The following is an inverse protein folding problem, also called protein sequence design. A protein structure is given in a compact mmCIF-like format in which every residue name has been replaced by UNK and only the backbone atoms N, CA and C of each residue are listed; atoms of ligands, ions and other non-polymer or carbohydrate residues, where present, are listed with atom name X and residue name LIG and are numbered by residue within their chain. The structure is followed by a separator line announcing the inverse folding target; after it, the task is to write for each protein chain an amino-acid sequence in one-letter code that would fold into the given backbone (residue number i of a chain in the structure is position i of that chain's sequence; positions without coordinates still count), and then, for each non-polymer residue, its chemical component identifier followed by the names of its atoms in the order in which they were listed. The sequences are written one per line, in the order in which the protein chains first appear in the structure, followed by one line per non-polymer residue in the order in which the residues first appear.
data_IF_293937853260
#
_entry.id   IF_293937853260
#
_cell.length_a   1.000
_cell.length_b   1.000
_cell.length_c   1.000
_cell.angle_alpha   90.00
_cell.angle_beta   90.00
_cell.angle_gamma   90.00
#
_symmetry.space_group_name_H-M   'P 1'
#
loop_
_entity.id
_entity.type
_entity.pdbx_description
1 polymer ?
#
# COMPACT_ATOMS: atom_id res chain seq x y z
N UNK A 1 15.69 3.37 -15.15
CA UNK A 1 14.46 2.73 -16.34
C UNK A 1 14.50 0.95 -16.99
N UNK A 2 15.08 0.52 -15.74
CA UNK A 2 15.71 -1.26 -15.80
C UNK A 2 14.57 -2.05 -15.21
N UNK A 3 14.53 -1.56 -14.09
CA UNK A 3 13.54 -1.74 -12.68
C UNK A 3 11.79 -1.82 -13.17
N UNK A 4 11.69 -0.66 -13.42
CA UNK A 4 10.11 -0.44 -13.67
C UNK A 4 9.39 -1.50 -14.93
N UNK A 5 10.08 -1.79 -15.52
CA UNK A 5 10.12 -3.08 -16.55
C UNK A 5 10.12 -4.30 -15.92
N UNK A 6 10.74 -4.62 -15.32
CA UNK A 6 11.33 -5.63 -14.37
C UNK A 6 9.68 -5.84 -13.74
N UNK A 7 8.88 -5.22 -13.28
CA UNK A 7 7.41 -4.93 -12.39
C UNK A 7 6.78 -5.66 -13.04
N UNK A 8 6.42 -5.41 -14.24
CA UNK A 8 5.51 -5.34 -15.45
C UNK A 8 5.44 -6.83 -16.02
N UNK A 9 7.16 -6.99 -16.54
CA UNK A 9 7.38 -8.28 -16.85
C UNK A 9 7.21 -9.35 -15.56
N UNK A 10 7.04 -9.36 -14.63
CA UNK A 10 6.93 -10.19 -13.20
C UNK A 10 5.18 -10.46 -12.89
N UNK A 11 4.67 -9.63 -12.98
CA UNK A 11 3.25 -9.35 -13.02
C UNK A 11 2.37 -9.66 -13.92
N UNK A 12 1.80 -10.41 -15.00
CA UNK A 12 1.39 -10.39 -16.09
C UNK A 12 0.23 -9.93 -15.92
N UNK A 13 -0.27 -9.08 -17.07
CA UNK A 13 -1.75 -8.53 -16.67
C UNK A 13 -2.63 -9.87 -17.76
N UNK A 14 -2.32 -10.15 -18.46
CA UNK A 14 -2.73 -11.11 -19.29
C UNK A 14 -3.36 -12.71 -18.32
N UNK A 15 -2.45 -12.66 -16.89
CA UNK A 15 -2.63 -14.28 -16.27
C UNK A 15 -3.19 -13.31 -14.76
N UNK A 16 -4.29 -12.45 -14.64
CA UNK A 16 -5.15 -11.68 -13.65
C UNK A 16 -6.33 -11.40 -14.06
N UNK A 17 -7.43 -11.57 -13.52
CA UNK A 17 -8.74 -11.11 -13.29
C UNK A 17 -9.43 -10.77 -12.72
N UNK A 18 -9.90 -9.72 -12.71
CA UNK A 18 -11.05 -9.04 -11.37
C UNK A 18 -11.54 -10.35 -10.25
N UNK A 19 -11.61 -10.21 -9.31
CA UNK A 19 -12.50 -10.89 -8.20
C UNK A 19 -13.76 -10.82 -8.45
N UNK A 20 -14.56 -11.70 -7.99
CA UNK A 20 -15.99 -11.45 -8.07
C UNK A 20 -16.51 -10.12 -7.27
N UNK A 21 -16.30 -9.88 -5.91
CA UNK A 21 -16.36 -8.46 -5.34
C UNK A 21 -15.02 -7.78 -5.17
N UNK A 22 -14.31 -7.78 -6.35
CA UNK A 22 -12.90 -6.95 -6.30
C UNK A 22 -12.70 -5.73 -6.51
N UNK A 23 -14.43 -4.64 -7.27
CA UNK A 23 -14.05 -3.23 -6.93
C UNK A 23 -14.95 -2.89 -5.56
N UNK A 24 -14.26 -1.69 -5.44
CA UNK A 24 -14.92 -1.23 -3.45
C UNK A 24 -14.88 0.42 -3.85
N UNK A 25 -15.71 0.89 -3.23
CA UNK A 25 -15.56 1.92 -3.01
C UNK A 25 -15.37 2.70 -1.36
N UNK A 26 -14.83 3.64 -0.69
CA UNK A 26 -14.98 3.86 0.32
C UNK A 26 -15.08 5.75 0.43
N UNK A 27 -15.81 6.18 1.73
CA UNK A 27 -15.79 7.56 1.92
C UNK A 27 -14.80 7.86 2.95
N UNK A 28 -13.51 9.10 2.87
CA UNK A 28 -12.94 9.28 3.96
C UNK A 28 -13.12 10.61 3.93
N UNK A 29 -13.65 11.05 5.40
CA UNK A 29 -13.61 12.44 5.64
C UNK A 29 -12.60 13.32 6.31
N UNK A 30 -11.38 12.93 4.92
CA UNK A 30 -10.03 14.12 5.45
C UNK A 30 -9.67 14.19 3.62
N UNK A 31 -9.35 15.54 3.44
CA UNK A 31 -8.42 15.93 2.56
C UNK A 31 -7.60 14.80 1.56
N UNK A 32 -7.64 14.52 0.28
CA UNK A 32 -6.78 13.39 -0.78
C UNK A 32 -5.27 13.73 -0.11
N UNK A 33 -5.12 14.79 0.35
CA UNK A 33 -3.48 14.52 0.37
C UNK A 33 -2.76 14.59 1.46
N UNK A 34 -3.80 14.44 2.37
CA UNK A 34 -4.00 13.76 3.65
C UNK A 34 -3.89 12.14 4.08
N UNK A 35 -4.79 11.92 2.91
CA UNK A 35 -4.69 10.72 2.41
C UNK A 35 -3.65 9.75 1.97
N UNK A 36 -2.73 10.54 1.21
CA UNK A 36 -2.19 10.19 0.21
C UNK A 36 -0.27 10.80 1.32
N UNK A 37 -0.41 11.07 2.41
CA UNK A 37 0.83 11.65 2.78
C UNK A 37 0.82 9.89 3.83
N UNK A 38 -0.10 8.81 4.03
CA UNK A 38 0.27 7.95 4.88
C UNK A 38 0.52 6.83 4.22
N UNK A 39 0.24 6.99 2.24
CA UNK A 39 1.05 6.25 1.83
C UNK A 39 2.35 6.40 1.28
N UNK A 40 2.85 7.80 1.75
CA UNK A 40 4.17 8.17 0.78
C UNK A 40 5.18 8.14 1.89
N UNK A 41 4.90 7.75 3.29
CA UNK A 41 5.80 7.01 4.43
C UNK A 41 5.30 5.75 4.91
N UNK A 42 6.50 4.79 5.27
CA UNK A 42 6.48 3.70 6.00
C UNK A 42 6.63 3.59 7.57
N UNK A 43 7.19 5.12 7.62
CA UNK A 43 7.79 5.05 9.38
C UNK A 43 6.54 4.92 10.38
N UNK A 44 5.66 4.82 9.79
CA UNK A 44 3.88 4.80 11.10
C UNK A 44 3.99 2.98 11.07
N UNK A 45 4.69 2.26 10.14
CA UNK A 45 4.15 0.89 10.13
C UNK A 45 4.49 0.16 11.14
N UNK A 46 5.43 0.19 11.98
CA UNK A 46 6.33 -0.56 13.34
C UNK A 46 5.09 -0.31 14.03
N UNK A 47 4.38 1.07 14.51
CA UNK A 47 3.74 1.38 15.73
C UNK A 47 2.18 1.27 14.96
N UNK A 48 1.58 0.96 13.89
CA UNK A 48 0.13 1.43 13.18
C UNK A 48 -0.08 0.37 13.10
N UNK A 49 0.25 -0.53 12.77
CA UNK A 49 0.37 -1.62 11.93
C UNK A 49 0.81 -3.00 12.57
N UNK A 50 -0.22 -3.83 13.61
CA UNK A 50 0.42 -4.88 14.02
C UNK A 50 0.71 -6.25 12.90
N UNK A 51 -0.40 -6.03 12.20
CA UNK A 51 -0.50 -6.96 11.32
C UNK A 51 1.19 -6.99 9.85
N UNK A 52 1.19 -5.66 9.30
CA UNK A 52 2.01 -5.78 8.68
C UNK A 52 3.52 -5.45 9.44
N UNK A 53 3.65 -5.40 10.79
CA UNK A 53 4.94 -5.29 11.50
C UNK A 53 4.83 -6.66 12.03
N UNK A 54 4.05 -7.69 12.09
CA UNK A 54 4.26 -8.99 12.19
C UNK A 54 4.19 -10.16 11.09
N UNK A 55 4.20 -8.70 9.78
CA UNK A 55 4.51 -9.98 8.33
C UNK A 55 5.63 -9.57 8.13
N UNK A 56 6.24 -8.47 8.21
CA UNK A 56 7.65 -7.75 7.63
C UNK A 56 8.49 -7.53 8.62
N UNK A 57 8.10 -7.35 10.07
CA UNK A 57 8.93 -7.22 10.88
C UNK A 57 9.53 -5.82 10.95
N UNK A 58 11.03 -5.56 10.65
CA UNK A 58 11.72 -4.05 10.06
C UNK A 58 12.47 -4.23 8.79
N UNK A 59 11.32 -4.80 8.28
CA UNK A 59 12.06 -5.18 6.43
C UNK A 59 10.99 -4.33 5.55
N UNK A 60 10.52 -3.50 6.16
CA UNK A 60 9.56 -2.61 5.62
C UNK A 60 10.28 -0.91 5.18
N UNK A 61 10.71 -0.63 4.32
CA UNK A 61 11.27 0.56 3.97
C UNK A 61 11.08 1.10 1.98
N UNK A 62 10.88 2.66 1.45
CA UNK A 62 10.41 3.36 0.99
C UNK A 62 11.88 3.57 0.21
N UNK A 63 11.03 3.81 -1.14
CA UNK A 63 12.49 4.61 -1.80
C UNK A 63 12.38 5.67 -2.53
N UNK A 64 13.19 6.56 -3.00
CA UNK A 64 12.74 7.82 -3.35
C UNK A 64 12.21 7.88 -4.42
N UNK A 65 10.76 9.10 -4.55
CA UNK A 65 10.44 9.08 -6.08
C UNK A 65 10.93 9.61 -6.99
N UNK A 66 11.10 9.24 -8.24
CA UNK A 66 11.54 9.55 -9.45
C UNK A 66 10.76 9.98 -9.97
N UNK A 67 10.92 10.62 -10.79
CA UNK A 67 9.63 10.83 -12.17
C UNK A 67 8.23 10.76 -11.95
N UNK A 68 7.87 11.19 -10.77
CA UNK A 68 5.88 10.85 -9.90
C UNK A 68 6.39 9.29 -10.29
N UNK A 69 6.82 8.35 -9.71
CA UNK A 69 6.61 7.28 -9.02
C UNK A 69 7.57 6.68 -7.96
N UNK A 70 6.71 6.43 -6.85
CA UNK A 70 7.51 5.86 -5.63
C UNK A 70 7.04 4.61 -5.38
N UNK A 71 8.32 3.65 -4.67
CA UNK A 71 8.18 2.61 -4.14
C UNK A 71 8.42 2.10 -3.21
N UNK A 72 7.52 1.60 -2.15
CA UNK A 72 7.48 1.38 -0.82
C UNK A 72 7.56 -0.37 -0.91
N UNK A 73 8.71 -1.06 -0.33
CA UNK A 73 8.72 -2.81 -0.12
C UNK A 73 8.46 -3.16 1.53
N UNK A 74 7.72 -4.06 1.45
CA UNK A 74 7.46 -4.93 2.61
C UNK A 74 8.33 -6.22 2.70
N UNK A 75 9.33 -6.92 2.51
CA UNK A 75 9.94 -8.05 2.58
C UNK A 75 9.48 -8.92 3.85
N UNK A 76 9.00 -10.10 3.70
CA UNK A 76 8.41 -10.60 5.16
C UNK A 76 9.93 -10.98 6.10
N UNK A 77 9.30 -10.85 7.26
CA UNK A 77 10.68 -11.37 8.03
C UNK A 77 10.66 -13.06 7.87
N UNK A 78 11.72 -13.27 8.70
CA UNK A 78 12.33 -14.78 8.99
C UNK A 78 11.10 -15.66 9.41
N UNK A 79 10.05 -14.90 10.47
CA UNK A 79 9.96 -15.44 11.68
C UNK A 79 8.43 -16.20 11.10
N UNK A 80 7.52 -17.26 11.48
CA UNK A 80 6.30 -17.63 11.48
C UNK A 80 4.74 -16.53 11.63
N UNK A 81 5.57 -15.41 12.17
CA UNK A 81 4.41 -14.83 12.31
C UNK A 81 3.75 -15.14 13.72
N UNK A 82 2.92 -14.37 14.65
CA UNK A 82 2.14 -14.19 15.84
C UNK A 82 0.72 -14.29 15.94
N UNK A 83 0.22 -13.12 15.09
CA UNK A 83 -1.37 -12.82 14.14
C UNK A 83 -1.54 -14.50 13.67
N UNK A 84 -2.61 -14.76 13.20
CA UNK A 84 -3.31 -16.14 12.87
C UNK A 84 -3.09 -16.00 11.41
N UNK A 85 -3.63 -14.65 10.78
CA UNK A 85 -3.99 -14.40 9.69
C UNK A 85 -2.31 -14.38 9.31
N UNK A 86 -1.33 -13.83 9.77
CA UNK A 86 -0.45 -13.65 9.30
C UNK A 86 0.65 -15.36 9.12
N UNK A 87 0.48 -15.50 10.17
CA UNK A 87 0.87 -16.97 10.36
C UNK A 87 0.44 -18.21 9.13
N UNK A 88 -0.57 -18.06 8.86
CA UNK A 88 -1.11 -18.44 7.77
C UNK A 88 -0.85 -18.51 6.62
N UNK A 89 -1.07 -16.89 6.09
CA UNK A 89 -0.70 -16.39 5.10
C UNK A 89 0.66 -17.08 4.60
N UNK A 90 2.37 -16.68 5.53
CA UNK A 90 3.07 -17.03 5.28
C UNK A 90 3.20 -18.78 5.13
N UNK A 91 2.55 -19.77 5.83
CA UNK A 91 2.72 -21.00 6.20
C UNK A 91 1.91 -21.86 4.17
N UNK A 92 0.89 -21.07 4.48
CA UNK A 92 0.06 -21.68 2.83
C UNK A 92 0.72 -20.75 1.67
N UNK A 93 1.31 -19.51 1.53
CA UNK A 93 1.45 -18.97 0.42
C UNK A 93 2.59 -19.68 -0.52
N UNK A 94 2.23 -20.33 -1.92
CA UNK A 94 2.83 -20.97 -2.68
C UNK A 94 3.95 -20.22 -3.33
N UNK A 95 4.63 -20.43 -3.70
CA UNK A 95 6.17 -19.91 -4.58
C UNK A 95 5.30 -20.24 -6.12
N UNK A 96 5.93 -18.84 -6.91
CA UNK A 96 4.86 -19.03 -8.61
C UNK A 96 6.43 -18.84 -9.12
N UNK A 97 6.15 -20.00 -10.50
CA UNK A 97 6.96 -19.85 -11.34
C UNK A 97 7.93 -18.78 -11.80
N UNK A 98 6.58 -17.86 -11.86
CA UNK A 98 6.85 -16.89 -12.88
C UNK A 98 7.23 -15.32 -11.66
N UNK A 99 7.67 -15.54 -10.84
CA UNK A 99 7.74 -14.51 -9.72
C UNK A 99 9.50 -15.13 -9.67
N UNK A 100 10.24 -13.96 -9.16
CA UNK A 100 11.66 -14.11 -8.74
C UNK A 100 11.44 -14.34 -7.39
N UNK A 101 12.76 -15.17 -6.71
CA UNK A 101 12.54 -15.03 -5.57
C UNK A 101 12.50 -13.73 -4.50
N UNK A 102 13.05 -12.56 -5.02
CA UNK A 102 12.59 -11.62 -4.33
C UNK A 102 11.31 -11.28 -3.72
N UNK A 103 10.44 -11.12 -5.32
CA UNK A 103 8.91 -11.28 -5.24
C UNK A 103 8.01 -12.11 -4.30
N UNK A 104 8.86 -13.33 -4.46
CA UNK A 104 7.51 -14.37 -3.39
C UNK A 104 7.36 -14.26 -2.23
N UNK A 105 8.78 -13.28 -1.87
CA UNK A 105 8.45 -13.10 -0.28
C UNK A 105 8.42 -11.31 0.21
N UNK A 106 7.51 -10.63 -0.57
CA UNK A 106 7.34 -9.12 -0.44
C UNK A 106 6.30 -8.94 -0.82
N UNK A 107 5.95 -7.39 -0.30
CA UNK A 107 4.44 -7.40 -1.03
C UNK A 107 5.07 -5.15 -1.61
N UNK A 108 5.06 -5.22 -2.13
CA UNK A 108 5.69 -4.18 -3.22
C UNK A 108 3.98 -2.90 -3.52
N UNK A 109 4.29 -1.93 -3.08
CA UNK A 109 3.39 -0.97 -3.52
C UNK A 109 4.33 0.43 -4.74
N UNK A 110 3.21 0.61 -5.67
CA UNK A 110 3.97 1.47 -6.63
C UNK A 110 2.56 2.83 -6.12
N UNK A 111 3.18 3.75 -6.22
CA UNK A 111 2.60 4.86 -6.08
C UNK A 111 3.13 5.60 -7.37
N UNK A 112 1.58 6.62 -8.56
CA UNK A 112 1.72 6.84 -9.59
C UNK A 112 0.86 8.31 -9.37
N UNK A 113 2.03 9.23 -9.50
CA UNK A 113 1.80 10.48 -9.14
C UNK A 113 0.45 10.70 -10.04
N UNK A 114 -1.01 11.72 -9.69
CA UNK A 114 -1.09 12.70 -8.18
C UNK A 114 -1.64 11.11 -7.29
N UNK A 115 -2.45 10.42 -7.45
CA UNK A 115 -3.41 9.80 -6.70
C UNK A 115 -3.33 8.21 -6.85
N UNK A 116 -2.93 7.50 -7.54
CA UNK A 116 -2.83 6.38 -7.90
C UNK A 116 -1.92 5.25 -7.06
N UNK A 117 -1.89 3.88 -6.56
CA UNK A 117 -1.30 3.07 -5.91
C UNK A 117 -1.54 1.39 -6.34
N UNK A 118 -0.56 1.22 -6.83
CA UNK A 118 -0.82 -0.10 -7.25
C UNK A 118 0.09 -1.25 -6.08
N UNK A 119 -0.58 -1.98 -4.96
CA UNK A 119 -0.24 -3.19 -4.39
C UNK A 119 0.38 -5.04 -5.10
N UNK A 120 1.42 -4.83 -5.27
CA UNK A 120 2.01 -6.20 -6.04
C UNK A 120 1.81 -7.21 -4.87
N UNK A 121 1.23 -8.28 -4.56
CA UNK A 121 1.50 -9.18 -3.34
C UNK A 121 1.74 -10.30 -4.43
N UNK A 122 2.51 -11.35 -3.79
CA UNK A 122 2.59 -13.05 -4.36
C UNK A 122 1.11 -13.60 -4.95
N UNK A 123 0.23 -13.18 -4.36
CA UNK A 123 -1.32 -14.04 -3.95
C UNK A 123 -2.26 -13.29 -4.97
N UNK A 124 -1.85 -11.78 -5.30
CA UNK A 124 -2.59 -10.91 -5.96
C UNK A 124 -2.35 -9.96 -6.61
N UNK A 125 -3.03 -8.83 -7.03
CA UNK A 125 -2.37 -7.13 -7.24
C UNK A 125 -4.02 -6.91 -6.87
N UNK A 126 -3.62 -5.52 -6.24
CA UNK A 126 -4.70 -4.90 -5.88
C UNK A 126 -3.87 -3.27 -6.42
N UNK A 127 -5.00 -2.27 -7.21
CA UNK A 127 -4.65 -0.67 -6.81
C UNK A 127 -6.11 0.13 -6.16
N UNK A 128 -5.71 1.18 -5.61
CA UNK A 128 -6.79 2.05 -5.60
C UNK A 128 -6.15 3.35 -5.92
N UNK A 129 -7.06 4.20 -5.99
CA UNK A 129 -6.93 5.98 -6.54
C UNK A 129 -7.82 6.91 -5.51
N UNK A 130 -7.47 7.74 -4.70
CA UNK A 130 -7.50 9.00 -4.21
C UNK A 130 -8.93 9.74 -5.31
N UNK A 131 -9.60 10.63 -4.96
CA UNK A 131 -10.65 10.89 -5.59
C UNK A 131 -11.13 12.31 -4.92
N UNK A 132 -10.86 13.56 -4.91
CA UNK A 132 -11.37 14.61 -4.22
C UNK A 132 -12.43 15.09 -4.66
N UNK A 133 -13.65 14.83 -3.84
CA UNK A 133 -14.99 15.58 -3.70
C UNK A 133 -15.10 16.96 -3.25
N UNK A 134 -14.48 16.92 -2.24
CA UNK A 134 -14.43 18.60 -1.69
C UNK A 134 -13.24 18.75 -0.65
N UNK A 135 -13.33 19.70 -0.37
CA UNK A 135 -11.58 20.09 0.77
C UNK A 135 -11.33 19.01 1.94
N UNK A 136 -12.58 18.40 2.49
CA UNK A 136 -12.67 17.48 3.82
C UNK A 136 -12.67 16.38 3.33
N UNK A 137 -13.05 16.18 2.12
CA UNK A 137 -13.56 14.76 1.66
C UNK A 137 -13.43 14.22 0.38
N UNK A 138 -13.08 12.85 0.59
CA UNK A 138 -11.83 11.79 -0.25
C UNK A 138 -12.98 10.84 -0.57
N UNK A 139 -12.74 10.23 -1.85
CA UNK A 139 -13.71 8.89 -2.24
C UNK A 139 -12.54 8.17 -2.54
N UNK A 140 -12.00 7.20 -2.11
CA UNK A 140 -11.21 6.03 -2.33
C UNK A 140 -12.04 5.25 -3.33
N UNK A 141 -11.54 4.63 -4.34
CA UNK A 141 -11.62 3.63 -5.50
C UNK A 141 -10.77 2.41 -5.19
N UNK A 142 -10.88 1.02 -5.11
CA UNK A 142 -9.94 -0.06 -5.56
C UNK A 142 -10.57 -0.65 -6.50
N UNK A 143 -9.62 -2.03 -6.80
CA UNK A 143 -10.21 -3.10 -7.41
C UNK A 143 -9.16 -4.21 -6.91
N UNK A 144 -9.66 -5.32 -7.14
CA UNK A 144 -8.56 -6.38 -6.53
C UNK A 144 -8.88 -7.59 -7.25
N UNK A 145 -7.28 -8.27 -7.88
CA UNK A 145 -7.14 -9.36 -9.46
C UNK A 145 -6.57 -9.92 -8.64
N UNK A 146 -7.10 -11.38 -9.02
CA UNK A 146 -6.42 -12.77 -8.79
C UNK A 146 -5.68 -13.16 -10.01
N UNK A 147 -4.78 -14.35 -9.55
CA UNK A 147 -4.35 -15.00 -10.75
C UNK A 147 -5.78 -16.09 -11.26
N UNK A 148 -5.75 -16.27 -12.76
CA UNK A 148 -6.66 -16.85 -13.48
C UNK A 148 -6.53 -18.74 -12.99
N UNK A 149 -5.76 -18.90 -12.89
CA UNK A 149 -5.46 -20.17 -12.48
C UNK A 149 -4.80 -20.04 -11.13
N UNK A 150 -5.32 -20.32 -9.81
CA UNK A 150 -5.40 -20.31 -8.55
C UNK A 150 -5.78 -21.56 -8.09
N UNK A 151 -4.81 -22.61 -7.15
CA UNK A 151 -5.33 -23.57 -6.16
C UNK A 151 -6.05 -22.92 -5.07
N UNK A 152 -6.30 -23.93 -4.44
CA UNK A 152 -6.83 -23.61 -3.03
C UNK A 152 -6.25 -23.65 -1.86
N UNK A 153 -4.69 -23.32 -1.73
CA UNK A 153 -4.03 -22.96 -1.22
C UNK A 153 -3.55 -21.13 -1.51
N UNK A 154 -3.51 -21.30 -2.66
CA UNK A 154 -3.09 -19.55 -3.27
C UNK A 154 -4.62 -19.51 -3.06
N UNK A 155 -5.77 -19.73 -2.97
CA UNK A 155 -6.96 -19.26 -2.78
C UNK A 155 -7.44 -18.37 -1.22
N UNK A 156 -7.06 -19.07 -0.16
CA UNK A 156 -6.57 -19.03 0.84
C UNK A 156 -5.69 -17.76 1.56
N UNK A 157 -4.59 -18.10 0.80
CA UNK A 157 -3.43 -16.76 0.79
C UNK A 157 -4.28 -15.75 0.73
N UNK A 158 -4.94 -15.79 -0.61
CA UNK A 158 -4.85 -14.02 -0.81
C UNK A 158 -6.50 -13.86 -0.36
N UNK A 159 -7.28 -14.72 0.46
CA UNK A 159 -8.34 -14.61 1.56
C UNK A 159 -7.30 -13.77 2.79
N UNK A 160 -5.97 -14.23 2.97
CA UNK A 160 -5.38 -14.06 4.39
C UNK A 160 -4.90 -12.55 4.07
N UNK A 161 -4.19 -12.29 2.63
CA UNK A 161 -3.31 -11.25 2.31
C UNK A 161 -4.41 -9.63 2.37
N UNK A 162 -5.82 -10.06 1.51
CA UNK A 162 -6.69 -9.25 1.43
C UNK A 162 -7.25 -8.98 3.08
N UNK A 163 -7.34 -9.89 4.09
CA UNK A 163 -7.89 -9.95 5.29
C UNK A 163 -6.96 -8.91 6.41
N UNK A 164 -5.68 -9.18 6.15
CA UNK A 164 -4.58 -8.33 6.44
C UNK A 164 -4.27 -6.79 5.96
N UNK A 165 -4.39 -6.84 4.86
CA UNK A 165 -4.69 -5.41 4.45
C UNK A 165 -6.36 -4.29 4.68
N UNK A 166 -7.24 -5.00 4.86
CA UNK A 166 -8.03 -4.43 5.06
C UNK A 166 -8.32 -4.36 6.70
N UNK A 167 -7.57 -4.68 7.52
CA UNK A 167 -7.23 -4.34 9.12
C UNK A 167 -6.24 -3.34 8.96
N UNK A 168 -5.54 -3.04 8.33
CA UNK A 168 -4.40 -2.00 7.70
C UNK A 168 -5.01 -0.65 7.24
N UNK A 169 -6.05 -0.91 6.21
CA UNK A 169 -6.65 0.08 5.52
C UNK A 169 -7.95 0.93 6.74
N UNK A 170 -8.29 0.17 7.70
CA UNK A 170 -8.96 0.61 9.25
C UNK A 170 -8.35 1.56 10.14
N UNK A 171 -6.86 0.64 10.47
CA UNK A 171 -5.65 1.27 10.96
C UNK A 171 -5.34 2.96 10.65
N UNK A 172 -5.65 2.53 8.96
CA UNK A 172 -4.81 3.90 8.13
C UNK A 172 -5.84 5.02 8.43
N UNK A 173 -7.21 4.49 8.57
CA UNK A 173 -8.55 5.83 8.74
C UNK A 173 -8.95 6.48 9.73
N UNK A 174 -8.45 5.93 11.03
CA UNK A 174 -8.04 6.45 11.99
C UNK A 174 -6.74 7.73 12.01
N UNK A 175 -5.86 7.14 11.74
CA UNK A 175 -4.93 8.10 11.54
C UNK A 175 -4.90 9.31 10.60
N UNK A 176 -5.24 8.74 9.49
CA UNK A 176 -5.68 9.79 8.61
C UNK A 176 -6.60 10.89 9.41
N UNK A 177 -7.94 10.64 10.12
CA UNK A 177 -8.75 11.40 10.29
C UNK A 177 -8.29 12.59 11.22
N UNK A 178 -7.57 11.72 12.34
CA UNK A 178 -6.65 12.50 13.17
C UNK A 178 -5.44 13.41 12.47
N UNK A 179 -4.94 13.22 11.86
CA UNK A 179 -4.17 13.76 11.09
C UNK A 179 -4.48 15.67 10.28
N UNK A 180 -6.00 14.83 9.55
CA UNK A 180 -7.26 15.72 9.02
C UNK A 180 -7.50 16.91 10.48
N UNK A 181 -8.08 16.45 11.29
CA UNK A 181 -8.36 17.33 12.61
C UNK A 181 -7.43 18.55 13.01
N UNK A 182 -5.74 17.16 13.34
CA UNK A 182 -4.91 18.02 14.25
C UNK A 182 -4.50 19.74 12.96
N UNK A 183 -4.58 18.89 11.75
CA UNK A 183 -4.42 20.43 10.62
C UNK A 183 -5.35 21.80 11.11
N UNK A 184 -6.56 22.05 11.52
CA UNK A 184 -7.75 22.27 12.49
C UNK A 184 -6.62 23.37 13.69
N UNK A 185 -6.38 22.40 14.62
CA UNK A 185 -5.69 22.58 15.66
C UNK A 185 -4.89 24.03 15.86
N UNK A 186 -5.73 24.96 16.40
CA UNK A 186 -4.99 26.31 16.90
C UNK A 186 -3.45 26.39 17.30
N UNK A 187 -2.94 25.37 18.01
CA UNK A 187 -1.43 24.88 18.03
C UNK A 187 -0.53 24.34 16.67
N UNK A 188 -1.61 24.27 15.53
CA UNK A 188 -0.88 23.86 14.33
C UNK A 188 0.12 24.87 13.79
N UNK A 189 0.94 24.96 13.74
CA UNK A 189 1.83 26.11 13.29
C UNK A 189 3.00 25.91 11.68
N UNK A 190 2.22 24.33 11.28
CA UNK A 190 2.73 23.40 10.53
C UNK A 190 3.61 21.89 10.66
N UNK A 191 3.73 21.77 9.42
CA UNK A 191 4.33 19.96 9.31
C UNK A 191 6.27 20.29 9.45
N UNK A 192 6.85 19.76 10.49
CA UNK A 192 8.24 19.30 10.74
C UNK A 192 8.21 18.11 10.07
N UNK A 193 8.36 17.66 9.16
CA UNK A 193 9.09 15.80 8.78
C UNK A 193 10.22 15.96 9.45
N UNK A 194 10.47 14.56 9.54
CA UNK A 194 11.48 13.95 9.74
C UNK A 194 12.29 13.23 8.47
N UNK A 195 13.75 13.15 8.49
CA UNK A 195 14.45 12.15 7.74
C UNK A 195 14.07 11.42 7.15
N UNK A 196 13.24 10.35 7.98
CA UNK A 196 12.26 8.95 7.09
C UNK A 196 11.27 9.07 6.64
N UNK A 197 10.86 10.39 6.61
CA UNK A 197 9.41 10.90 5.82
C UNK A 197 9.88 12.04 4.69
N UNK A 198 10.98 11.81 3.86
CA UNK A 198 11.23 11.84 2.46
C UNK A 198 10.07 12.00 2.03
N UNK A 199 9.40 10.95 1.64
CA UNK A 199 8.42 10.69 0.40
C UNK A 199 7.53 11.48 0.56
N UNK A 200 7.10 11.16 1.51
CA UNK A 200 6.29 12.89 1.54
C UNK A 200 6.63 14.25 1.41
N UNK A 201 7.66 14.84 1.59
CA UNK A 201 8.43 15.96 1.10
C UNK A 201 8.39 15.94 -0.48
N UNK A 202 8.57 14.82 -0.96
CA UNK A 202 8.83 14.77 -2.28
C UNK A 202 7.87 15.19 -2.83
N UNK A 203 6.59 14.20 -2.30
CA UNK A 203 5.32 14.26 -3.45
C UNK A 203 4.93 15.60 -3.04
N UNK A 204 4.68 16.27 -1.86
CA UNK A 204 4.38 17.79 -1.84
C UNK A 204 5.46 18.84 -2.81
N UNK A 205 6.39 18.73 -2.94
CA UNK A 205 7.06 19.28 -3.72
C UNK A 205 7.13 18.85 -5.19
N UNK A 206 6.66 17.85 -5.69
CA UNK A 206 5.78 17.83 -6.70
C UNK A 206 4.76 18.53 -6.88
N UNK A 207 3.54 18.55 -6.35
CA UNK A 207 2.18 18.50 -6.04
C UNK A 207 2.40 20.42 -6.23
N UNK A 208 3.81 21.36 -5.54
CA UNK A 208 3.93 22.75 -5.57
C UNK A 208 4.10 22.67 -6.86
N UNK A 209 5.19 22.18 -7.71
CA UNK A 209 5.95 21.99 -9.17
C UNK A 209 4.41 22.35 -10.41
N UNK A 210 3.47 21.39 -10.00
CA UNK A 210 2.22 21.36 -10.82
C UNK A 210 1.50 22.58 -10.64
N UNK A 211 1.16 22.78 -9.46
CA UNK A 211 0.02 24.07 -9.21
C UNK A 211 -0.06 25.64 -9.18
N UNK A 212 1.43 25.74 -10.02
CA UNK A 212 1.66 26.99 -10.87
C UNK A 212 1.65 27.24 -12.05
#
# INVERSE_FOLDING_TARGET
RIESSAASDVYKRQDLEPTGDGFWKEEIDANWKCVRDVDNEGYHVPMAHPGLHDLFGRNYYDEPIEGGLSRSVGSFSSGNGRLWSVKNYKKLLRAKDTLDEAHQKCWLYIGVFPNLVFGLYPDSVIFYQEYPVENGKTIQRGGNYKYSKEDREMKISRYLSMRIDRLTSKEDEQLIEWSWEAAFSSAYEGVILSDLEYGVKAYHDTLRAVSY
#
